data_IF_024672863885
#
_entry.id   IF_024672863885
#
_cell.length_a   1.000
_cell.length_b   1.000
_cell.length_c   1.000
_cell.angle_alpha   90.00
_cell.angle_beta   90.00
_cell.angle_gamma   90.00
#
_symmetry.space_group_name_H-M   'P 1'
#
loop_
_entity.id
_entity.type
_entity.pdbx_description
1 polymer ?
#
# COMPACT_ATOMS: atom_id res chain seq x y z
N UNK A 1 -21.15 25.10 8.27
CA UNK A 1 -20.46 25.89 8.90
C UNK A 1 -19.41 26.81 8.46
N UNK A 2 -19.15 27.90 8.76
CA UNK A 2 -17.87 28.66 8.24
C UNK A 2 -16.74 27.86 8.35
N UNK A 3 -15.59 27.86 7.34
CA UNK A 3 -14.26 27.06 7.02
C UNK A 3 -13.83 27.78 8.07
N UNK A 4 -13.36 26.40 9.23
CA UNK A 4 -12.49 26.32 9.90
C UNK A 4 -11.59 25.74 9.08
N UNK A 5 -10.42 27.15 8.52
CA UNK A 5 -9.18 26.87 8.23
C UNK A 5 -8.37 26.48 10.03
N UNK A 6 -8.13 24.91 10.00
CA UNK A 6 -7.81 24.08 11.00
C UNK A 6 -5.94 24.63 11.21
N UNK A 7 -5.95 25.11 9.51
CA UNK A 7 -4.07 25.41 9.78
C UNK A 7 -3.22 24.12 9.84
N UNK A 8 -2.68 24.58 10.71
CA UNK A 8 -1.54 23.27 11.31
C UNK A 8 -2.06 22.34 11.81
N UNK A 9 -3.22 22.63 12.70
CA UNK A 9 -4.10 21.71 13.25
C UNK A 9 -4.51 20.42 12.79
N UNK A 10 -4.38 20.91 11.67
CA UNK A 10 -4.84 19.77 10.35
C UNK A 10 -4.12 18.74 10.07
N UNK A 11 -2.71 18.68 10.37
CA UNK A 11 -1.64 17.67 10.44
C UNK A 11 -1.42 17.18 11.29
N UNK A 12 -2.15 17.60 12.27
CA UNK A 12 -1.80 16.92 13.89
C UNK A 12 -1.99 15.50 13.81
N UNK A 13 -3.22 14.88 13.08
CA UNK A 13 -3.72 13.80 12.78
C UNK A 13 -2.63 12.87 11.94
N UNK A 14 -2.34 13.33 10.65
CA UNK A 14 -1.27 12.55 10.14
C UNK A 14 -0.16 12.40 11.30
N UNK A 15 0.50 13.55 11.87
CA UNK A 15 1.61 13.70 12.59
C UNK A 15 1.56 12.26 13.64
N UNK A 16 0.57 12.50 14.28
CA UNK A 16 0.29 11.41 15.20
C UNK A 16 -0.08 9.90 14.85
N UNK A 17 -0.22 9.65 13.91
CA UNK A 17 -0.34 8.48 13.15
C UNK A 17 0.85 8.00 12.61
N UNK A 18 1.51 8.71 12.32
CA UNK A 18 3.18 8.69 11.47
C UNK A 18 3.94 7.89 12.33
N UNK A 19 4.06 8.94 13.92
CA UNK A 19 4.87 9.07 14.72
C UNK A 19 4.37 7.71 15.79
N UNK A 20 3.24 7.41 15.90
CA UNK A 20 2.76 5.62 16.32
C UNK A 20 3.02 4.98 15.53
N UNK A 21 2.82 4.78 14.74
CA UNK A 21 3.58 3.88 13.37
C UNK A 21 5.01 3.38 13.93
N UNK A 22 5.72 4.38 13.55
CA UNK A 22 6.80 4.09 14.01
C UNK A 22 7.16 3.33 14.84
N UNK A 23 6.99 4.45 16.39
CA UNK A 23 7.57 3.88 17.39
C UNK A 23 6.96 2.83 18.18
N UNK A 24 5.53 2.33 17.78
CA UNK A 24 4.75 1.25 18.03
C UNK A 24 4.99 0.29 17.36
N UNK A 25 5.27 0.27 15.66
CA UNK A 25 5.82 -0.99 14.69
C UNK A 25 3.99 -1.48 14.75
N UNK A 26 3.07 -1.10 15.25
CA UNK A 26 2.04 -1.54 15.07
C UNK A 26 0.75 -0.36 13.91
N UNK A 27 0.43 -0.75 13.14
CA UNK A 27 -0.20 0.14 12.56
C UNK A 27 -1.80 0.17 12.56
N UNK A 28 -2.55 -0.83 12.69
CA UNK A 28 -3.74 -0.40 13.13
C UNK A 28 -3.85 0.59 14.74
N UNK A 29 -3.44 0.13 15.78
CA UNK A 29 -3.41 1.24 17.04
C UNK A 29 -3.27 2.58 16.06
N UNK A 30 -2.24 2.80 15.80
CA UNK A 30 -1.84 3.85 15.37
C UNK A 30 -2.66 4.93 14.33
N UNK A 31 -3.45 4.29 13.57
CA UNK A 31 -4.21 5.09 12.49
C UNK A 31 -5.39 4.93 13.45
N UNK A 32 -5.82 4.28 14.57
CA UNK A 32 -6.82 4.26 15.14
C UNK A 32 -6.90 5.79 16.34
N UNK A 33 -5.41 5.89 16.77
CA UNK A 33 -5.12 7.06 17.33
C UNK A 33 -5.06 7.92 16.41
N UNK A 34 -4.80 8.11 15.39
CA UNK A 34 -4.63 9.25 14.32
C UNK A 34 -6.08 9.67 14.49
N UNK A 35 -6.72 8.74 13.69
CA UNK A 35 -8.54 9.17 13.54
C UNK A 35 -8.53 9.87 14.91
N UNK A 36 -8.98 9.11 15.89
CA UNK A 36 -9.03 10.01 17.20
C UNK A 36 -8.96 11.32 17.37
N UNK A 37 -7.33 11.20 17.45
CA UNK A 37 -7.02 12.73 17.41
C UNK A 37 -7.52 13.63 16.81
N UNK A 38 -8.37 13.39 15.35
CA UNK A 38 -8.73 14.22 14.31
C UNK A 38 -10.11 14.69 14.99
N UNK A 39 -10.80 13.61 14.93
CA UNK A 39 -12.61 13.57 15.75
C UNK A 39 -12.28 14.36 17.17
N UNK A 40 -11.30 14.25 17.82
CA UNK A 40 -11.11 14.90 19.12
C UNK A 40 -11.04 16.42 18.99
N UNK A 41 -9.96 17.14 17.91
CA UNK A 41 -10.01 18.77 17.63
C UNK A 41 -11.68 18.32 16.85
N UNK A 42 -12.31 18.23 16.56
CA UNK A 42 -13.37 18.46 15.59
C UNK A 42 -14.59 18.64 16.59
N UNK A 43 -14.46 17.73 17.29
CA UNK A 43 -15.21 18.08 18.77
C UNK A 43 -15.12 18.62 19.19
N UNK A 44 -14.17 19.72 19.78
CA UNK A 44 -14.10 20.42 20.74
C UNK A 44 -13.49 20.11 21.76
N UNK A 45 -12.78 19.08 21.55
CA UNK A 45 -11.81 18.28 22.79
C UNK A 45 -12.49 17.61 23.58
N UNK A 46 -14.07 17.37 23.33
CA UNK A 46 -14.74 16.46 24.49
C UNK A 46 -14.22 14.75 23.89
N UNK A 47 -13.53 14.46 24.99
CA UNK A 47 -12.93 12.78 24.71
C UNK A 47 -13.99 11.82 24.94
N UNK A 48 -15.47 11.65 25.34
CA UNK A 48 -16.33 11.17 25.21
C UNK A 48 -16.91 11.12 24.34
N UNK A 49 -17.27 11.99 23.99
CA UNK A 49 -17.66 12.09 22.33
C UNK A 49 -16.91 12.02 21.55
N UNK A 50 -15.98 12.40 21.67
CA UNK A 50 -14.96 12.03 20.62
C UNK A 50 -14.45 10.72 20.12
N UNK A 51 -14.73 9.69 21.23
CA UNK A 51 -14.47 7.92 21.43
C UNK A 51 -15.84 7.67 20.83
N UNK A 52 -16.51 8.23 21.03
CA UNK A 52 -18.00 7.63 20.34
C UNK A 52 -18.34 7.62 19.03
N UNK A 53 -17.77 8.78 18.27
CA UNK A 53 -17.95 9.18 16.96
C UNK A 53 -16.72 8.97 16.38
N UNK A 54 -15.40 8.40 16.83
CA UNK A 54 -14.66 7.62 16.17
C UNK A 54 -15.13 6.63 15.88
N UNK A 55 -15.80 5.71 16.77
CA UNK A 55 -15.80 4.55 16.50
C UNK A 55 -17.07 4.41 15.53
N UNK A 56 -18.29 4.91 15.61
CA UNK A 56 -19.73 4.73 15.62
C UNK A 56 -19.71 5.70 14.35
N UNK A 57 -19.26 6.99 14.01
CA UNK A 57 -19.78 7.81 12.84
C UNK A 57 -18.48 7.67 11.78
N UNK A 58 -17.23 7.47 11.98
CA UNK A 58 -15.68 7.72 11.11
C UNK A 58 -15.18 6.00 10.97
N UNK A 59 -15.01 5.06 11.94
CA UNK A 59 -15.04 3.93 11.60
C UNK A 59 -15.80 2.84 11.23
N UNK A 60 -16.87 3.12 11.74
CA UNK A 60 -18.24 2.49 11.41
C UNK A 60 -18.80 2.81 10.03
N UNK A 61 -19.50 4.19 10.71
CA UNK A 61 -20.09 4.33 9.52
C UNK A 61 -19.72 5.27 8.12
N UNK A 62 -18.89 5.90 7.80
CA UNK A 62 -17.80 6.58 7.03
C UNK A 62 -16.86 5.42 6.80
N UNK A 63 -15.94 4.46 7.44
CA UNK A 63 -15.28 3.81 7.06
C UNK A 63 -15.88 2.08 6.63
N UNK A 64 -16.66 1.84 7.22
CA UNK A 64 -17.23 0.41 7.04
C UNK A 64 -18.41 0.52 6.31
N UNK A 65 -19.46 0.93 6.85
CA UNK A 65 -20.68 1.19 6.31
C UNK A 65 -21.03 1.95 5.34
N UNK A 66 -20.29 2.84 4.84
CA UNK A 66 -20.46 3.64 3.57
C UNK A 66 -19.96 2.28 2.22
N UNK A 67 -20.76 2.49 1.67
CA UNK A 67 -21.23 1.58 0.48
C UNK A 67 -20.24 1.33 -1.10
N UNK A 68 -19.42 2.35 -0.94
CA UNK A 68 -18.11 2.45 -1.65
C UNK A 68 -17.35 2.00 -1.13
N UNK A 69 -16.68 2.45 -0.02
CA UNK A 69 -16.04 1.49 0.97
C UNK A 69 -15.79 0.74 1.05
N UNK A 70 -17.21 0.26 1.09
CA UNK A 70 -18.00 -1.52 1.73
C UNK A 70 -17.26 -2.17 0.39
N UNK A 71 -17.55 -1.42 -0.93
CA UNK A 71 -17.17 -2.62 -2.15
C UNK A 71 -15.90 -2.33 -2.22
N UNK A 72 -14.93 -1.12 -1.65
CA UNK A 72 -13.54 -1.16 -1.56
C UNK A 72 -12.89 -2.21 -0.94
N UNK A 73 -13.42 -2.32 0.65
CA UNK A 73 -13.18 -3.34 1.50
C UNK A 73 -13.27 -5.26 0.86
N UNK A 74 -14.36 -5.45 0.34
CA UNK A 74 -14.56 -6.87 -0.61
C UNK A 74 -13.63 -6.65 -1.17
N UNK A 75 -13.16 -5.86 -2.09
CA UNK A 75 -12.49 -6.11 -3.69
C UNK A 75 -11.01 -6.11 -3.00
N UNK A 76 -10.77 -5.24 -1.97
CA UNK A 76 -9.33 -5.71 -1.34
C UNK A 76 -9.14 -6.64 -0.54
N UNK A 77 -10.34 -7.01 -0.16
CA UNK A 77 -10.16 -9.11 0.52
C UNK A 77 -10.26 -9.93 -0.66
N UNK A 78 -10.65 -9.66 -2.03
CA UNK A 78 -10.51 -10.88 -2.87
C UNK A 78 -9.14 -10.58 -3.29
N UNK A 79 -8.75 -9.44 -3.63
CA UNK A 79 -7.32 -9.30 -4.83
C UNK A 79 -6.30 -10.11 -3.18
N UNK A 80 -6.59 -9.33 -1.95
CA UNK A 80 -5.69 -9.96 -1.20
C UNK A 80 -5.78 -11.71 -1.13
N UNK A 81 -6.75 -12.12 -1.03
CA UNK A 81 -7.22 -14.07 -1.24
C UNK A 81 -6.29 -14.27 -2.29
N UNK A 82 -6.68 -13.82 -3.05
CA UNK A 82 -6.08 -13.96 -4.91
C UNK A 82 -4.10 -14.16 -4.52
N UNK A 83 -3.68 -13.00 -4.36
CA UNK A 83 -2.70 -12.89 -3.88
C UNK A 83 -1.79 -14.17 -2.98
N UNK A 84 -2.21 -14.17 -2.08
CA UNK A 84 -2.25 -15.32 -0.73
C UNK A 84 -2.30 -16.26 -1.33
N UNK A 85 -3.15 -16.80 -2.45
CA UNK A 85 -3.39 -18.18 -3.37
C UNK A 85 -2.19 -18.09 -3.71
N UNK A 86 -2.02 -16.95 -5.04
CA UNK A 86 -0.65 -17.17 -5.71
C UNK A 86 0.89 -17.36 -5.10
N UNK A 87 0.92 -16.71 -4.03
CA UNK A 87 2.33 -16.52 -3.39
C UNK A 87 2.13 -17.91 -2.53
N UNK A 88 0.96 -18.70 -2.14
CA UNK A 88 1.00 -20.08 -1.87
C UNK A 88 0.93 -21.13 -2.48
N UNK A 89 0.84 -21.17 -3.73
CA UNK A 89 1.23 -21.92 -5.12
C UNK A 89 2.52 -21.95 -5.81
N UNK A 90 3.36 -21.11 -5.15
CA UNK A 90 5.10 -21.47 -5.56
C UNK A 90 4.88 -20.92 -7.44
N UNK A 91 3.92 -21.08 -8.00
CA UNK A 91 3.80 -20.39 -9.10
C UNK A 91 4.46 -19.35 -9.50
N UNK A 92 4.78 -18.12 -9.43
CA UNK A 92 5.26 -17.22 -9.25
C UNK A 92 7.16 -17.51 -9.08
N UNK A 93 6.92 -18.39 -7.91
CA UNK A 93 8.61 -18.99 -7.76
C UNK A 93 8.98 -19.68 -8.89
N UNK A 94 8.34 -20.24 -9.35
CA UNK A 94 8.54 -21.11 -10.44
C UNK A 94 9.02 -20.42 -11.70
N UNK A 95 8.10 -19.24 -12.11
CA UNK A 95 8.08 -18.49 -12.84
C UNK A 95 9.41 -17.49 -12.99
N UNK A 96 9.63 -17.36 -11.57
CA UNK A 96 11.42 -16.06 -11.32
C UNK A 96 12.34 -17.09 -11.66
N UNK A 97 12.49 -18.43 -11.21
CA UNK A 97 13.37 -19.40 -11.32
C UNK A 97 13.98 -19.52 -12.75
N UNK A 98 13.21 -19.65 -13.40
CA UNK A 98 12.87 -20.00 -14.84
C UNK A 98 13.50 -19.08 -15.29
N UNK A 99 13.28 -17.87 -15.29
CA UNK A 99 13.87 -16.00 -16.19
C UNK A 99 15.32 -16.33 -15.72
N UNK A 100 15.36 -16.13 -14.01
CA UNK A 100 16.39 -15.91 -13.46
C UNK A 100 17.85 -17.16 -13.97
N UNK A 101 17.37 -18.48 -14.16
CA UNK A 101 18.16 -19.70 -15.10
C UNK A 101 18.74 -18.98 -16.44
N UNK A 102 18.22 -17.98 -16.72
CA UNK A 102 18.81 -17.00 -18.21
C UNK A 102 20.10 -16.12 -18.07
N UNK A 103 19.77 -15.29 -16.63
CA UNK A 103 20.74 -14.53 -16.66
C UNK A 103 22.03 -15.18 -16.11
N UNK A 104 23.47 -14.94 -17.17
CA UNK A 104 24.06 -15.60 -17.27
C UNK A 104 25.57 -14.43 -17.14
N UNK A 105 25.38 -13.09 -17.11
CA UNK A 105 26.16 -11.74 -17.48
C UNK A 105 25.50 -10.82 -16.49
N UNK A 106 26.20 -9.87 -16.29
CA UNK A 106 25.69 -8.79 -15.68
C UNK A 106 24.28 -8.47 -16.00
N UNK A 107 24.83 -7.89 -17.28
CA UNK A 107 23.86 -7.46 -18.16
C UNK A 107 22.24 -8.13 -17.75
N UNK A 108 22.31 -9.30 -18.31
CA UNK A 108 21.40 -10.30 -18.33
C UNK A 108 20.15 -10.44 -16.81
N UNK A 109 21.59 -10.65 -15.78
CA UNK A 109 21.00 -10.19 -14.50
C UNK A 109 20.17 -9.35 -14.04
N UNK A 110 20.77 -8.11 -14.47
CA UNK A 110 20.20 -6.87 -14.24
C UNK A 110 18.88 -6.51 -14.84
N UNK A 111 18.46 -7.32 -16.32
CA UNK A 111 16.96 -7.18 -17.22
C UNK A 111 16.27 -8.28 -16.44
N UNK A 112 16.94 -9.44 -16.39
CA UNK A 112 16.02 -10.61 -15.85
C UNK A 112 15.29 -10.28 -14.18
N UNK A 113 16.24 -9.45 -13.43
CA UNK A 113 15.43 -8.83 -12.43
C UNK A 113 14.36 -7.59 -12.59
N UNK A 114 14.42 -6.72 -13.44
CA UNK A 114 13.46 -5.87 -14.02
C UNK A 114 12.20 -6.55 -14.25
N UNK A 115 13.06 -7.27 -15.65
CA UNK A 115 11.91 -8.52 -15.97
C UNK A 115 11.01 -8.75 -15.16
N UNK A 116 11.59 -9.55 -13.74
CA UNK A 116 10.76 -10.34 -12.91
C UNK A 116 9.82 -9.06 -12.23
N UNK A 117 10.31 -8.17 -11.42
CA UNK A 117 9.61 -7.09 -10.70
C UNK A 117 8.45 -6.62 -11.48
N UNK A 118 8.86 -5.93 -12.92
CA UNK A 118 7.64 -6.46 -14.17
C UNK A 118 6.46 -7.29 -13.98
N UNK A 119 6.89 -8.53 -14.12
CA UNK A 119 6.25 -9.65 -14.37
C UNK A 119 5.16 -10.07 -12.97
N UNK A 120 5.82 -9.88 -11.86
CA UNK A 120 5.18 -10.09 -10.87
C UNK A 120 4.71 -8.48 -9.93
N UNK A 121 3.27 -8.11 -10.50
CA UNK A 121 2.99 -6.95 -10.70
C UNK A 121 1.99 -6.68 -9.47
N UNK A 122 1.45 -8.36 -9.17
CA UNK A 122 -0.01 -8.01 -8.44
C UNK A 122 0.40 -7.46 -7.18
N UNK A 123 1.49 -7.72 -6.91
CA UNK A 123 1.59 -6.84 -4.89
C UNK A 123 2.77 -6.67 -4.71
N UNK A 124 3.30 -5.26 -4.58
CA UNK A 124 4.49 -4.93 -3.92
C UNK A 124 5.73 -5.60 -3.41
N UNK A 125 5.01 -6.27 -2.31
CA UNK A 125 5.66 -7.28 -0.89
C UNK A 125 6.09 -8.25 -1.82
N UNK A 126 5.04 -9.10 -1.93
CA UNK A 126 5.41 -9.95 -3.10
C UNK A 126 6.33 -10.27 -4.20
N UNK A 127 6.21 -9.02 -4.67
CA UNK A 127 7.37 -8.75 -6.06
C UNK A 127 8.94 -8.81 -5.39
N UNK A 128 8.92 -7.80 -4.33
CA UNK A 128 9.94 -7.33 -3.92
C UNK A 128 10.59 -8.87 -2.85
N UNK A 129 9.99 -9.61 -2.34
CA UNK A 129 10.43 -10.71 -1.92
C UNK A 129 10.53 -12.15 -3.00
N UNK A 130 9.87 -12.06 -3.93
CA UNK A 130 10.16 -13.46 -4.76
C UNK A 130 11.27 -12.72 -6.14
N UNK A 131 11.56 -11.50 -6.21
CA UNK A 131 12.37 -11.25 -7.21
C UNK A 131 13.35 -11.26 -6.41
N UNK A 132 13.58 -10.15 -5.21
CA UNK A 132 14.74 -10.19 -4.47
C UNK A 132 15.79 -11.71 -3.91
N UNK A 133 14.62 -12.64 -3.53
CA UNK A 133 15.50 -13.59 -2.99
C UNK A 133 15.61 -14.59 -3.84
N UNK A 134 15.37 -14.66 -5.36
CA UNK A 134 15.80 -15.43 -6.60
C UNK A 134 17.13 -14.79 -7.35
N UNK A 135 16.99 -13.55 -7.22
CA UNK A 135 18.02 -13.08 -7.75
C UNK A 135 18.77 -12.62 -7.32
N UNK A 136 19.25 -12.50 -6.11
CA UNK A 136 20.23 -12.62 -4.76
C UNK A 136 21.59 -13.32 -5.02
N UNK A 137 21.26 -14.46 -5.44
CA UNK A 137 22.46 -15.87 -5.40
C UNK A 137 22.82 -14.91 -6.77
N UNK A 138 22.34 -14.67 -7.83
CA UNK A 138 22.42 -14.60 -9.37
C UNK A 138 23.33 -13.17 -9.18
N UNK A 139 22.42 -12.06 -8.40
CA UNK A 139 23.16 -10.85 -9.17
C UNK A 139 24.75 -11.18 -7.83
N UNK A 140 24.39 -11.56 -6.62
CA UNK A 140 26.09 -11.81 -6.05
C UNK A 140 26.96 -12.58 -7.00
N UNK A 141 26.69 -13.58 -7.40
CA UNK A 141 27.45 -14.28 -8.28
C UNK A 141 27.86 -13.32 -9.96
N UNK A 142 27.19 -12.34 -10.27
CA UNK A 142 27.83 -11.94 -11.32
C UNK A 142 28.43 -9.97 -10.64
N UNK A 143 28.80 -10.46 -9.04
CA UNK A 143 29.06 -9.04 -8.37
C UNK A 143 28.64 -7.84 -8.76
N UNK A 144 27.14 -8.14 -8.64
CA UNK A 144 26.25 -6.47 -8.83
C UNK A 144 26.13 -6.53 -7.26
N UNK A 145 25.96 -5.08 -7.26
CA UNK A 145 25.79 -4.88 -5.19
C UNK A 145 24.47 -5.17 -5.56
N UNK A 146 24.43 -5.43 -3.50
CA UNK A 146 23.01 -5.43 -2.96
C UNK A 146 22.08 -4.23 -3.11
N UNK A 147 22.72 -2.92 -2.86
CA UNK A 147 22.01 -1.69 -3.32
C UNK A 147 21.49 -1.66 -4.68
N UNK A 148 22.23 -1.70 -5.81
CA UNK A 148 21.90 -1.84 -6.82
C UNK A 148 20.69 -3.27 -7.19
N UNK A 149 20.51 -3.99 -6.63
CA UNK A 149 19.54 -5.15 -6.84
C UNK A 149 18.26 -4.52 -6.28
N UNK A 150 18.42 -4.06 -4.65
CA UNK A 150 16.99 -3.47 -3.88
C UNK A 150 16.50 -2.20 -4.75
N UNK A 151 17.52 -1.21 -5.58
CA UNK A 151 17.28 -0.15 -6.29
C UNK A 151 16.09 -0.65 -7.51
N UNK A 152 16.91 -1.72 -8.16
CA UNK A 152 16.06 -2.51 -9.12
C UNK A 152 14.79 -2.95 -8.88
N UNK A 153 14.64 -4.14 -7.94
CA UNK A 153 13.40 -4.57 -7.13
C UNK A 153 12.40 -3.53 -6.98
N UNK A 154 12.39 -2.40 -6.21
CA UNK A 154 12.02 -1.46 -5.58
C UNK A 154 11.23 -0.54 -6.67
N UNK A 155 11.96 -0.50 -7.85
CA UNK A 155 11.84 0.84 -8.97
C UNK A 155 11.04 0.03 -9.70
N UNK A 156 10.47 -1.06 -9.81
CA UNK A 156 10.14 -2.16 -10.88
C UNK A 156 8.92 -2.98 -9.70
N UNK A 157 9.04 -3.25 -8.73
CA UNK A 157 7.72 -3.47 -8.23
C UNK A 157 6.53 -2.23 -7.38
N UNK A 158 6.96 -1.36 -6.65
CA UNK A 158 5.97 -0.24 -6.50
C UNK A 158 5.45 0.42 -7.88
N UNK A 159 6.36 0.79 -8.86
CA UNK A 159 5.87 1.69 -9.53
C UNK A 159 5.11 0.79 -10.53
N UNK A 160 5.14 -0.47 -11.12
CA UNK A 160 4.31 -1.23 -11.67
C UNK A 160 2.99 -1.75 -11.10
N UNK A 161 2.85 -2.08 -9.87
CA UNK A 161 1.87 -2.31 -9.06
C UNK A 161 1.27 -0.86 -9.31
N UNK A 162 1.32 0.57 -9.27
CA UNK A 162 0.68 1.57 -9.40
C UNK A 162 0.16 1.99 -10.34
N UNK A 163 1.30 1.61 -11.71
CA UNK A 163 0.50 1.49 -12.96
C UNK A 163 -0.26 0.74 -13.61
N UNK A 164 -0.49 -0.83 -13.12
CA UNK A 164 -1.51 -1.80 -13.69
C UNK A 164 -2.92 -1.84 -13.01
N UNK A 165 -3.91 -1.61 -13.67
CA UNK A 165 -5.31 -1.70 -13.00
C UNK A 165 -5.68 -2.65 -12.01
N UNK A 166 -4.96 -3.85 -12.39
CA UNK A 166 -5.09 -5.16 -11.12
C UNK A 166 -4.09 -5.45 -10.20
N UNK A 167 -3.90 -4.27 -9.28
CA UNK A 167 -2.83 -4.68 -8.73
C UNK A 167 -3.70 -4.03 -7.00
N UNK A 168 -2.69 -4.43 -5.88
CA UNK A 168 -3.20 -4.02 -4.64
C UNK A 168 -3.73 -2.34 -4.36
N UNK A 169 -2.87 -1.58 -5.69
CA UNK A 169 -3.29 -0.59 -5.42
C UNK A 169 -4.57 0.64 -5.88
N UNK A 170 -5.09 -0.39 -6.79
CA UNK A 170 -6.07 0.18 -7.84
C UNK A 170 -7.37 0.89 -6.48
N UNK A 171 -7.67 -0.07 -4.98
CA UNK A 171 -8.80 0.40 -5.01
C UNK A 171 -8.39 1.82 -4.03
N UNK A 172 -6.96 1.91 -3.34
CA UNK A 172 -6.94 2.95 -3.15
C UNK A 172 -7.14 4.46 -3.98
N UNK A 173 -6.93 3.88 -5.33
CA UNK A 173 -6.40 5.09 -6.41
C UNK A 173 -7.82 5.62 -6.65
N UNK A 174 -8.47 4.33 -7.06
CA UNK A 174 -10.17 4.50 -6.84
C UNK A 174 -11.09 5.66 -6.35
N UNK A 175 -10.62 5.37 -4.69
CA UNK A 175 -11.08 6.06 -3.70
C UNK A 175 -10.30 7.60 -3.52
N UNK A 176 -9.28 7.65 -3.80
CA UNK A 176 -8.85 9.13 -3.80
C UNK A 176 -9.50 9.76 -4.75
N UNK A 177 -9.07 9.21 -6.35
CA UNK A 177 -9.92 9.69 -7.58
C UNK A 177 -11.28 10.11 -7.27
N UNK A 178 -12.12 9.30 -6.44
CA UNK A 178 -13.76 9.38 -6.57
C UNK A 178 -13.51 11.14 -5.60
N UNK A 179 -12.83 10.31 -4.75
CA UNK A 179 -12.93 11.90 -3.40
C UNK A 179 -12.27 13.32 -4.36
N UNK A 180 -11.68 13.43 -5.22
CA UNK A 180 -11.20 14.70 -5.95
C UNK A 180 -12.04 15.14 -6.52
N UNK A 181 -12.56 13.70 -7.44
CA UNK A 181 -14.21 14.69 -8.56
C UNK A 181 -15.02 15.37 -8.10
N UNK A 182 -15.12 14.65 -6.50
CA UNK A 182 -16.47 15.02 -5.77
C UNK A 182 -16.19 16.56 -5.19
N UNK A 183 -14.79 16.60 -5.01
CA UNK A 183 -14.33 17.85 -4.42
C UNK A 183 -14.18 19.35 -6.00
N UNK A 184 -14.62 18.75 -7.06
CA UNK A 184 -14.85 19.45 -8.18
C UNK A 184 -16.49 19.64 -8.72
N UNK A 185 -17.07 18.92 -7.74
CA UNK A 185 -18.44 18.82 -7.67
C UNK A 185 -18.79 18.01 -9.49
N UNK A 186 -17.88 17.19 -10.08
CA UNK A 186 -18.26 16.22 -10.97
C UNK A 186 -18.47 15.15 -10.21
N UNK A 187 -20.26 14.36 -10.04
CA UNK A 187 -20.42 13.34 -9.43
C UNK A 187 -20.18 12.20 -10.85
N UNK A 188 -19.33 11.20 -10.49
CA UNK A 188 -19.21 9.86 -11.15
C UNK A 188 -19.92 8.87 -10.38
#
# INVERSE_FOLDING_TARGET
MEGASFGWLSLLPAVIAITLCIVTRNVIPSLLLGIFSGVFIINGYNPITALVDTASKYVVGKGVADSWNAGLLVFCLIIGGMVGVMNKSGGMQAVAYQIAKKAKSKVSAQVAASTLGILVFIDDYASCLITGNTMRPITDAQKISREKLSFIVDATAAAVSSVIPVSTWIAMELGLIQEGLEGVGIKA
#
